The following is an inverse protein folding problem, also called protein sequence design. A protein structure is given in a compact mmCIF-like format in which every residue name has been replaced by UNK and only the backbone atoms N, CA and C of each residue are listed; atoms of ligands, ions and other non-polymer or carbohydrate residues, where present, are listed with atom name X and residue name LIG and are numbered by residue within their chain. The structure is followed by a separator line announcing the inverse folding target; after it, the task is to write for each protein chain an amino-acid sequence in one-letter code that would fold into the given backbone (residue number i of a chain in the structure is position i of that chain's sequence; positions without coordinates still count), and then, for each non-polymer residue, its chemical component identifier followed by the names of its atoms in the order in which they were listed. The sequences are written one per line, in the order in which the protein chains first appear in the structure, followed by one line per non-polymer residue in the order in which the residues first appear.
data_IF_960064804239
#
_entry.id   IF_960064804239
#
_cell.length_a   1.000
_cell.length_b   1.000
_cell.length_c   1.000
_cell.angle_alpha   90.00
_cell.angle_beta   90.00
_cell.angle_gamma   90.00
#
_symmetry.space_group_name_H-M   'P 1'
#
loop_
_entity.id
_entity.type
_entity.pdbx_description
1 polymer ?
#
# COMPACT_ATOMS: atom_id res chain seq x y z
N UNK A 1 0.85 15.21 -16.88
CA UNK A 1 0.08 15.51 -15.86
C UNK A 1 -0.04 14.02 -15.01
N UNK A 2 0.42 13.37 -14.29
CA UNK A 2 0.46 12.02 -14.00
C UNK A 2 -1.02 11.63 -13.78
N UNK A 3 -1.45 10.56 -13.31
CA UNK A 3 -2.93 10.04 -13.48
C UNK A 3 -3.29 9.77 -12.14
N UNK A 4 -3.84 10.67 -11.68
CA UNK A 4 -4.95 10.45 -10.09
C UNK A 4 -5.50 9.18 -10.01
N UNK A 5 -6.13 8.51 -11.06
CA UNK A 5 -6.71 7.15 -11.25
C UNK A 5 -6.40 6.58 -12.63
N UNK A 6 -5.88 5.08 -12.23
CA UNK A 6 -5.67 4.62 -13.55
C UNK A 6 -6.10 2.90 -13.44
N UNK A 7 -5.94 2.21 -14.28
CA UNK A 7 -7.03 0.50 -14.62
C UNK A 7 -6.17 -0.32 -14.67
N UNK A 8 -5.65 -1.54 -13.92
CA UNK A 8 -5.21 -2.85 -14.31
C UNK A 8 -6.03 -3.94 -13.84
N UNK A 9 -6.13 -4.82 -14.89
CA UNK A 9 -6.86 -6.14 -14.22
C UNK A 9 -8.55 -5.73 -14.12
N UNK A 10 -9.21 -4.70 -14.67
CA UNK A 10 -10.72 -4.41 -14.08
C UNK A 10 -10.68 -3.79 -12.37
N UNK A 11 -9.23 -3.65 -11.82
CA UNK A 11 -9.47 -2.91 -10.93
C UNK A 11 -8.72 -1.67 -10.87
N UNK A 12 -9.35 -0.64 -10.13
CA UNK A 12 -9.21 0.34 -10.28
C UNK A 12 -8.29 1.23 -8.60
N UNK A 13 -7.32 1.99 -9.47
CA UNK A 13 -5.58 2.04 -9.02
C UNK A 13 -5.96 4.14 -8.35
N UNK A 14 -6.11 4.21 -6.94
CA UNK A 14 -5.68 5.58 -6.86
C UNK A 14 -4.73 5.88 -6.47
N UNK A 15 -4.21 7.17 -7.25
CA UNK A 15 -2.70 7.29 -6.75
C UNK A 15 -2.51 8.57 -6.11
N UNK A 16 -2.12 8.51 -4.55
CA UNK A 16 -2.67 9.26 -3.27
C UNK A 16 -1.40 10.15 -3.52
N UNK A 17 -0.40 9.62 -3.81
CA UNK A 17 1.00 10.77 -2.93
C UNK A 17 1.92 10.51 -3.85
N UNK A 18 2.94 10.97 -4.20
CA UNK A 18 4.48 10.51 -4.59
C UNK A 18 5.61 10.77 -3.59
N UNK A 19 4.86 10.69 -2.15
CA UNK A 19 5.78 10.72 -0.93
C UNK A 19 5.94 9.62 -0.74
N UNK A 20 6.72 9.35 -0.45
CA UNK A 20 7.14 7.85 0.67
C UNK A 20 8.46 7.62 1.82
N UNK A 21 8.19 7.11 3.05
CA UNK A 21 8.59 6.42 3.99
C UNK A 21 9.66 5.73 3.43
N UNK A 22 9.53 5.16 2.58
CA UNK A 22 11.07 4.11 2.00
C UNK A 22 12.04 4.52 0.97
N UNK A 23 12.88 4.55 0.69
CA UNK A 23 13.85 4.64 -0.72
C UNK A 23 14.06 2.93 -0.87
N UNK A 24 13.35 2.39 -1.12
CA UNK A 24 13.75 1.39 -2.08
C UNK A 24 14.46 0.72 -2.86
N UNK A 25 15.35 0.07 -3.11
CA UNK A 25 16.43 -0.62 -4.57
C UNK A 25 15.19 -0.79 -5.70
N UNK A 26 14.36 -1.42 -5.07
CA UNK A 26 13.55 -1.94 -6.10
C UNK A 26 12.16 -1.17 -6.23
N UNK A 27 12.15 0.23 -6.05
CA UNK A 27 11.13 1.00 -6.12
C UNK A 27 10.54 1.25 -7.78
N UNK A 28 9.73 0.82 -8.01
CA UNK A 28 9.06 1.93 -9.74
C UNK A 28 9.05 3.49 -9.54
N UNK A 29 9.86 4.21 -8.25
CA UNK A 29 9.58 5.92 -8.47
C UNK A 29 11.28 5.82 -9.09
N UNK A 30 12.41 5.15 -9.14
CA UNK A 30 13.19 4.84 -9.64
C UNK A 30 13.24 4.63 -11.30
N UNK A 31 12.30 4.47 -11.42
CA UNK A 31 12.20 4.06 -13.50
C UNK A 31 11.86 5.26 -13.90
N UNK A 32 12.27 5.93 -15.42
CA UNK A 32 11.81 7.18 -15.90
C UNK A 32 10.25 7.08 -16.56
N UNK A 33 9.97 5.57 -16.70
CA UNK A 33 9.10 5.30 -17.90
C UNK A 33 7.25 5.04 -16.88
N UNK A 34 7.15 5.09 -15.74
CA UNK A 34 6.01 5.36 -15.04
C UNK A 34 5.55 3.53 -14.84
N UNK A 35 4.44 3.37 -14.77
CA UNK A 35 4.08 2.02 -14.73
C UNK A 35 3.81 1.25 -16.08
N UNK A 36 4.28 0.56 -16.51
CA UNK A 36 4.64 -0.04 -18.50
C UNK A 36 4.54 1.23 -18.78
N UNK A 37 4.00 0.24 -20.01
CA UNK A 37 3.69 1.26 -21.49
C UNK A 37 2.78 1.81 -21.11
N UNK A 38 2.31 2.95 -20.62
CA UNK A 38 1.19 3.87 -20.63
C UNK A 38 0.27 4.71 -19.47
N UNK A 39 1.10 4.57 -18.11
CA UNK A 39 0.45 5.14 -17.29
C UNK A 39 1.72 6.17 -16.54
N UNK A 40 1.78 7.42 -16.85
CA UNK A 40 2.71 8.50 -15.75
C UNK A 40 1.98 8.54 -14.66
N UNK A 41 2.29 8.48 -13.41
CA UNK A 41 1.86 8.21 -12.01
C UNK A 41 2.64 9.18 -11.64
N UNK A 42 3.47 9.96 -11.86
CA UNK A 42 3.93 11.04 -11.23
C UNK A 42 3.20 12.00 -10.91
N UNK A 43 2.67 12.60 -10.26
CA UNK A 43 1.54 13.64 -10.13
C UNK A 43 2.48 15.05 -9.46
N UNK A 44 1.62 15.76 -10.09
CA UNK A 44 2.06 17.27 -9.94
C UNK A 44 1.95 17.75 -8.93
N UNK A 45 0.96 17.31 -7.99
CA UNK A 45 0.36 17.76 -7.00
C UNK A 45 -0.32 16.89 -5.85
N UNK A 46 -0.01 16.37 -4.89
CA UNK A 46 -0.97 15.84 -3.90
C UNK A 46 -2.58 15.89 -4.22
N UNK A 47 -3.25 14.98 -4.83
CA UNK A 47 -4.68 15.46 -4.91
C UNK A 47 -5.90 15.60 -3.92
N UNK A 48 -6.35 16.12 -4.07
CA UNK A 48 -7.27 16.58 -2.64
C UNK A 48 -8.40 15.08 -2.83
N UNK A 49 -9.33 14.80 -1.74
CA UNK A 49 -10.30 13.88 -1.77
C UNK A 49 -11.58 14.40 -3.07
N UNK A 50 -11.53 15.15 -3.32
CA UNK A 50 -12.56 15.73 -4.06
C UNK A 50 -11.84 15.78 -5.47
N UNK A 51 -10.79 16.13 -5.82
CA UNK A 51 -10.42 15.23 -6.93
C UNK A 51 -10.38 14.13 -7.25
N UNK A 52 -9.58 13.31 -6.28
CA UNK A 52 -9.68 11.74 -6.41
C UNK A 52 -11.41 11.42 -6.69
N UNK A 53 -12.53 11.67 -6.08
CA UNK A 53 -13.81 11.26 -6.44
C UNK A 53 -14.17 11.75 -7.41
N UNK A 54 -13.97 12.67 -8.08
CA UNK A 54 -14.41 13.25 -9.60
C UNK A 54 -14.18 12.70 -10.07
N UNK A 55 -13.00 11.96 -10.53
CA UNK A 55 -12.22 11.10 -11.39
C UNK A 55 -13.14 9.87 -11.54
N UNK A 56 -13.38 9.31 -10.37
CA UNK A 56 -13.73 7.78 -10.03
C UNK A 56 -15.60 8.36 -10.31
N UNK A 57 -15.76 8.24 -11.67
CA UNK A 57 -17.31 8.44 -12.72
C UNK A 57 -18.38 7.32 -12.04
N UNK A 58 -17.79 5.56 -12.38
CA UNK A 58 -18.76 4.54 -11.70
C UNK A 58 -17.72 4.03 -11.15
N UNK A 59 -18.07 3.57 -9.50
CA UNK A 59 -16.98 2.62 -8.77
C UNK A 59 -17.17 1.43 -8.98
N UNK A 60 -18.75 1.01 -9.23
CA UNK A 60 -19.36 -0.20 -8.86
C UNK A 60 -19.03 -0.87 -10.18
N UNK A 61 -18.31 -0.71 -11.81
CA UNK A 61 -18.04 -1.43 -12.78
C UNK A 61 -16.74 -2.50 -12.49
N UNK A 62 -15.98 -1.76 -10.95
CA UNK A 62 -14.57 -2.08 -11.22
C UNK A 62 -14.36 -3.33 -9.85
N UNK A 63 -13.43 -4.56 -9.93
CA UNK A 63 -13.93 -5.43 -8.92
C UNK A 63 -13.30 -5.28 -7.87
N UNK A 64 -12.64 -4.18 -7.87
CA UNK A 64 -11.88 -4.10 -6.13
C UNK A 64 -11.10 -2.28 -6.96
N UNK A 65 -11.26 -1.13 -5.56
CA UNK A 65 -10.54 -0.05 -5.39
C UNK A 65 -9.58 -0.73 -4.76
N UNK A 66 -8.46 0.26 -5.43
CA UNK A 66 -7.10 -0.11 -4.35
C UNK A 66 -6.29 1.49 -4.43
N UNK A 67 -6.05 1.68 -3.09
CA UNK A 67 -5.13 2.70 -2.76
C UNK A 67 -3.71 2.30 -3.15
N UNK A 68 -3.22 3.43 -3.69
CA UNK A 68 -1.62 2.89 -4.02
C UNK A 68 -1.43 4.26 -4.82
N UNK A 69 -0.33 3.76 -5.76
CA UNK A 69 0.31 5.09 -6.21
C UNK A 69 2.24 4.77 -6.73
N UNK A 70 2.75 5.85 -6.69
CA UNK A 70 4.10 5.87 -6.46
C UNK A 70 4.92 5.79 -5.00
N UNK A 71 3.61 6.55 -4.45
CA UNK A 71 3.94 7.17 -2.95
C UNK A 71 3.58 5.91 -2.17
N UNK A 72 3.36 6.33 -0.69
CA UNK A 72 2.98 5.57 0.41
C UNK A 72 1.53 6.46 0.71
N UNK A 73 0.45 5.69 0.20
CA UNK A 73 -0.93 6.50 0.33
C UNK A 73 -1.54 6.94 2.06
N UNK A 74 -0.96 5.82 2.97
CA UNK A 74 -1.20 6.62 4.10
C UNK A 74 -0.14 7.18 4.68
N UNK A 75 0.54 7.86 4.21
CA UNK A 75 0.70 9.24 4.40
C UNK A 75 0.11 9.92 4.38
N UNK A 76 -1.02 9.96 3.62
CA UNK A 76 -2.20 11.31 3.23
C UNK A 76 -3.57 10.36 4.08
N UNK A 77 -3.48 10.19 5.01
CA UNK A 77 -4.02 9.27 5.94
C UNK A 77 -5.72 9.88 6.06
N UNK A 78 -5.91 11.52 6.52
CA UNK A 78 -7.28 11.76 5.98
C UNK A 78 -7.93 11.89 5.02
N UNK A 79 -6.70 11.91 3.49
CA UNK A 79 -7.85 11.48 2.54
C UNK A 79 -7.67 10.07 1.72
N UNK A 80 -7.05 9.52 1.82
CA UNK A 80 -7.30 7.49 2.15
C UNK A 80 -9.14 7.79 3.12
N UNK A 81 -9.00 8.32 4.42
CA UNK A 81 -10.41 7.94 4.82
C UNK A 81 -11.18 8.57 4.25
N UNK A 82 -11.48 9.93 4.21
CA UNK A 82 -12.24 10.45 3.43
C UNK A 82 -13.11 9.86 2.16
N UNK A 83 -12.01 9.89 1.14
CA UNK A 83 -12.47 9.26 -0.18
C UNK A 83 -13.34 7.85 0.09
N UNK A 84 -12.25 6.25 1.04
CA UNK A 84 -13.07 5.53 1.32
C UNK A 84 -14.47 5.14 2.26
N UNK A 85 -14.75 6.77 3.05
CA UNK A 85 -16.17 6.63 3.17
C UNK A 85 -17.13 6.86 2.28
N UNK A 86 -16.59 8.23 1.47
CA UNK A 86 -18.01 8.13 0.10
C UNK A 86 -17.40 7.03 -0.80
N UNK A 87 -16.87 6.36 -0.85
CA UNK A 87 -17.10 5.11 -2.09
C UNK A 87 -17.97 4.18 -1.21
N UNK A 88 -17.88 4.22 0.07
CA UNK A 88 -18.83 3.21 0.72
C UNK A 88 -19.94 3.28 0.48
N UNK A 89 -20.50 5.08 1.26
CA UNK A 89 -21.70 5.49 0.44
C UNK A 89 -22.30 4.75 -0.70
N UNK A 90 -21.51 4.62 -2.01
CA UNK A 90 -21.94 4.91 -3.24
C UNK A 90 -21.98 3.37 -4.15
N UNK A 91 -20.60 2.78 -3.28
CA UNK A 91 -20.49 1.53 -3.82
C UNK A 91 -20.16 0.55 -2.83
N UNK A 92 -21.06 -0.74 -3.35
CA UNK A 92 -20.15 -1.91 -2.54
C UNK A 92 -18.89 -2.91 -2.87
N UNK A 93 -17.71 -2.00 -3.69
CA UNK A 93 -17.27 -2.61 -4.35
C UNK A 93 -15.71 -2.29 -3.12
N UNK A 94 -15.10 -3.77 -3.44
CA UNK A 94 -14.22 -3.81 -2.04
C UNK A 94 -13.28 -2.39 -2.17
N UNK A 95 -12.49 -1.82 -1.01
CA UNK A 95 -11.40 -1.00 -1.09
C UNK A 95 -10.45 -1.70 -0.14
N UNK A 96 -9.05 -1.90 -0.71
CA UNK A 96 -8.29 -2.29 -0.57
C UNK A 96 -6.77 -0.98 0.00
N UNK A 97 -5.88 -0.88 0.77
CA UNK A 97 -4.49 0.06 1.17
C UNK A 97 -3.56 -1.12 0.54
N UNK A 98 -2.58 -0.61 -0.16
CA UNK A 98 -1.07 -0.90 -0.23
C UNK A 98 -0.81 0.00 0.37
N UNK A 99 0.13 -0.89 1.52
CA UNK A 99 1.11 0.25 2.36
C UNK A 99 2.76 -0.64 2.49
N UNK A 100 3.42 0.36 3.24
CA UNK A 100 4.48 -0.14 3.96
C UNK A 100 4.79 -0.66 4.99
N UNK A 101 2.97 -0.12 6.04
CA UNK A 101 3.11 -0.17 7.38
C UNK A 101 3.76 0.75 8.55
N UNK A 102 4.02 1.63 7.58
CA UNK A 102 4.59 2.65 8.74
C UNK A 102 3.99 4.26 9.43
N UNK A 103 2.21 3.83 9.08
CA UNK A 103 1.44 4.58 8.91
C UNK A 103 1.38 4.63 10.53
N UNK A 104 0.86 3.79 11.25
CA UNK A 104 0.82 4.20 13.08
C UNK A 104 2.22 4.77 13.90
N UNK A 105 3.01 4.73 13.28
CA UNK A 105 4.51 5.47 13.75
C UNK A 105 4.27 6.59 12.87
N UNK A 106 4.09 7.28 11.93
CA UNK A 106 3.96 8.26 11.54
C UNK A 106 3.03 9.49 12.08
N UNK A 107 1.71 8.85 12.16
CA UNK A 107 0.57 9.52 12.91
C UNK A 107 0.45 9.10 13.99
N UNK A 108 1.58 8.97 14.95
CA UNK A 108 1.13 8.33 16.39
C UNK A 108 0.22 8.32 17.03
N UNK A 109 -1.03 7.13 15.58
CA UNK A 109 -2.70 6.93 15.76
C UNK A 109 -2.25 5.25 15.83
N UNK A 110 -3.48 4.56 16.13
CA UNK A 110 -3.55 3.11 16.16
C UNK A 110 -4.36 3.40 14.38
N UNK A 111 -3.98 3.53 13.64
CA UNK A 111 -4.13 3.50 12.31
C UNK A 111 -4.79 2.35 10.96
N UNK A 112 -4.53 1.15 11.44
CA UNK A 112 -5.79 0.10 11.20
C UNK A 112 -6.85 -0.05 12.01
N UNK A 113 -7.34 0.81 12.95
CA UNK A 113 -8.62 1.12 13.67
C UNK A 113 -9.11 1.92 13.19
N UNK A 114 -8.79 3.64 13.04
CA UNK A 114 -8.94 4.44 12.15
C UNK A 114 -9.48 3.97 10.49
N UNK A 115 -9.10 3.19 10.11
CA UNK A 115 -9.33 2.28 9.22
C UNK A 115 -10.51 1.07 8.83
N UNK A 116 -10.79 0.40 9.83
CA UNK A 116 -11.91 0.00 10.29
C UNK A 116 -13.20 0.43 9.67
N UNK A 117 -14.23 -0.54 9.41
CA UNK A 117 -15.26 -0.17 8.80
C UNK A 117 -15.20 0.39 6.93
N UNK A 118 -13.98 1.12 6.83
CA UNK A 118 -14.10 1.88 5.40
C UNK A 118 -12.81 0.71 4.46
N UNK A 119 -12.46 0.36 5.18
CA UNK A 119 -11.08 -0.57 4.46
C UNK A 119 -11.25 -2.06 4.42
N UNK A 120 -11.45 -2.69 3.37
CA UNK A 120 -11.95 -4.20 3.70
C UNK A 120 -10.54 -5.49 3.31
N UNK A 121 -9.72 -4.82 2.86
CA UNK A 121 -8.21 -5.42 2.57
C UNK A 121 -6.93 -4.08 2.68
N UNK A 122 -6.00 -4.94 3.49
CA UNK A 122 -5.12 -4.40 3.48
C UNK A 122 -3.90 -4.94 2.95
N UNK A 123 -2.66 -4.97 2.33
CA UNK A 123 -1.90 -5.47 1.85
C UNK A 123 -0.48 -5.02 2.09
N UNK A 124 0.16 -5.36 3.14
CA UNK A 124 1.44 -4.76 3.58
C UNK A 124 2.79 -4.80 3.19
N UNK A 125 3.62 -4.11 2.85
CA UNK A 125 4.71 -4.80 2.03
C UNK A 125 5.87 -4.97 2.92
N UNK A 126 6.18 -5.94 3.32
CA UNK A 126 7.16 -6.50 4.15
C UNK A 126 9.03 -6.41 3.65
N UNK A 127 8.66 -6.94 2.36
CA UNK A 127 9.44 -7.11 1.31
C UNK A 127 11.42 -8.01 1.64
N UNK A 128 11.42 -8.14 3.39
CA UNK A 128 12.67 -8.57 3.97
C UNK A 128 12.31 -9.55 5.08
N UNK A 129 12.96 -10.62 5.27
CA UNK A 129 12.76 -11.31 6.99
C UNK A 129 13.18 -10.75 8.07
N UNK A 130 13.85 -9.65 8.32
CA UNK A 130 14.71 -8.84 9.07
C UNK A 130 14.84 -7.47 9.00
N UNK A 131 15.42 -6.71 10.47
CA UNK A 131 15.80 -5.21 10.61
C UNK A 131 16.73 -4.95 9.04
N UNK A 132 18.02 -6.14 9.23
CA UNK A 132 18.89 -5.36 9.01
C UNK A 132 18.84 -6.04 6.97
N UNK A 133 18.06 -6.35 6.72
CA UNK A 133 17.54 -6.81 5.08
C UNK A 133 16.60 -6.13 5.11
N UNK A 134 15.72 -5.27 5.78
CA UNK A 134 14.54 -4.33 5.55
C UNK A 134 15.66 -3.14 5.08
N UNK A 135 16.69 -2.79 5.84
CA UNK A 135 17.22 -1.52 6.23
C UNK A 135 18.23 -1.60 4.57
N UNK A 136 18.88 -2.79 4.14
CA UNK A 136 19.32 -2.80 3.05
C UNK A 136 18.50 -2.90 1.81
N UNK A 137 17.47 -3.34 2.09
CA UNK A 137 16.67 -3.10 0.58
C UNK A 137 15.49 -1.95 0.41
N UNK A 138 15.05 -1.97 1.72
CA UNK A 138 13.49 -0.60 1.63
C UNK A 138 14.21 0.47 2.15
N UNK A 139 15.43 0.71 2.88
CA UNK A 139 15.90 1.84 2.97
C UNK A 139 14.87 3.14 3.53
N UNK A 140 14.65 2.56 4.98
CA UNK A 140 13.42 3.47 5.51
C UNK A 140 14.18 4.61 6.06
N UNK A 141 12.84 5.51 6.00
CA UNK A 141 13.65 6.67 6.90
C UNK A 141 14.05 7.15 7.98
N UNK A 142 13.93 5.90 9.07
CA UNK A 142 14.32 5.08 9.90
C UNK A 142 14.90 4.02 10.10
N UNK A 143 15.81 3.58 10.82
CA UNK A 143 16.71 2.38 10.99
C UNK A 143 15.83 1.27 11.85
N UNK A 144 15.08 1.80 13.00
CA UNK A 144 14.23 1.13 13.73
C UNK A 144 12.61 0.54 13.51
N UNK A 145 12.55 1.20 12.35
CA UNK A 145 11.00 0.90 11.90
C UNK A 145 10.68 -0.23 11.61
N UNK A 146 11.41 -1.20 11.73
CA UNK A 146 11.05 -2.75 11.01
C UNK A 146 10.09 -3.21 11.80
N UNK A 147 10.56 -2.96 13.74
CA UNK A 147 9.24 -3.66 14.55
C UNK A 147 8.15 -3.35 14.33
N UNK A 148 8.24 -1.58 14.01
CA UNK A 148 6.78 -1.48 13.46
C UNK A 148 5.98 -1.41 12.83
N UNK A 149 6.78 -2.16 11.71
CA UNK A 149 5.68 -2.46 10.73
C UNK A 149 5.92 -4.46 10.64
N UNK A 150 6.13 -4.58 11.36
CA UNK A 150 5.63 -5.91 12.71
C UNK A 150 4.14 -5.69 13.49
N UNK A 151 4.43 -4.69 14.16
CA UNK A 151 3.12 -4.10 15.26
C UNK A 151 2.05 -3.93 14.66
N UNK A 152 2.21 -3.33 13.23
CA UNK A 152 0.98 -2.83 12.12
C UNK A 152 0.17 -3.64 11.73
N UNK A 153 1.10 -4.59 10.96
CA UNK A 153 0.69 -6.26 11.06
C UNK A 153 -0.13 -7.29 12.00
N UNK A 154 0.17 -6.73 13.00
CA UNK A 154 -0.54 -7.33 14.36
C UNK A 154 -1.96 -6.51 14.78
N UNK A 155 -1.55 -5.10 14.62
CA UNK A 155 -2.62 -4.36 15.18
C UNK A 155 -3.87 -4.88 13.45
N UNK A 156 -3.79 -4.71 12.72
CA UNK A 156 -4.21 -4.82 11.21
C UNK A 156 -5.33 -5.67 10.87
N UNK A 157 -4.80 -7.04 11.71
CA UNK A 157 -5.60 -8.47 12.07
C UNK A 157 -7.30 -7.86 12.89
N UNK A 158 -6.83 -6.98 14.10
CA UNK A 158 -7.90 -6.44 15.00
C UNK A 158 -8.81 -5.93 14.06
N UNK A 159 -8.28 -5.50 13.66
CA UNK A 159 -9.76 -4.47 12.61
C UNK A 159 -10.12 -4.44 11.07
N UNK A 160 -9.03 -4.98 10.54
CA UNK A 160 -8.81 -5.11 8.95
C UNK A 160 -9.51 -6.43 8.52
N UNK A 161 -10.51 -6.74 7.96
CA UNK A 161 -11.31 -8.59 8.17
C UNK A 161 -10.02 -9.03 6.86
N UNK A 162 -9.14 -9.08 6.17
CA UNK A 162 -8.27 -9.46 5.01
C UNK A 162 -6.97 -8.41 5.21
N UNK A 163 -5.93 -9.30 5.86
CA UNK A 163 -4.60 -8.81 6.00
C UNK A 163 -3.48 -9.27 5.17
N UNK A 164 -2.85 -8.81 4.10
CA UNK A 164 -1.85 -9.50 3.23
C UNK A 164 -0.42 -8.75 4.07
N UNK A 165 0.39 -9.74 3.81
CA UNK A 165 1.88 -9.42 3.08
C UNK A 165 2.39 -10.12 2.48
N UNK A 166 3.13 -8.82 1.83
CA UNK A 166 3.88 -9.33 0.25
C UNK A 166 5.91 -9.15 0.73
N UNK A 167 6.30 -9.57 -0.45
CA UNK A 167 7.46 -9.38 -0.95
C UNK A 167 8.27 -9.13 -2.30
N UNK A 168 8.57 -8.47 -2.53
CA UNK A 168 9.50 -8.90 -4.11
C UNK A 168 10.57 -10.02 -4.47
N UNK A 169 10.19 -10.15 -5.40
CA UNK A 169 11.25 -11.47 -5.41
C UNK A 169 12.60 -11.46 -6.24
N UNK A 170 12.93 -9.72 -5.32
CA UNK A 170 14.49 -9.57 -5.57
C UNK A 170 15.40 -10.33 -4.17
N UNK A 171 15.09 -10.58 -3.58
CA UNK A 171 15.79 -11.42 -2.14
C UNK A 171 15.58 -13.03 -2.54
N UNK A 172 16.54 -13.49 -1.64
CA UNK A 172 16.68 -14.88 -1.68
C UNK A 172 15.69 -15.64 -1.54
N UNK A 173 15.54 -16.99 -2.39
CA UNK A 173 14.65 -18.09 -1.71
C UNK A 173 14.32 -18.48 -0.26
N UNK A 174 15.53 -18.37 0.21
CA UNK A 174 15.51 -18.57 1.87
C UNK A 174 14.57 -17.52 2.65
N UNK A 175 15.67 -16.17 2.20
CA UNK A 175 14.24 -14.91 2.87
C UNK A 175 13.24 -14.57 2.60
N UNK A 176 12.51 -15.08 1.04
CA UNK A 176 11.18 -15.26 0.91
C UNK A 176 10.43 -15.99 2.14
N UNK A 177 11.20 -17.42 2.02
CA UNK A 177 10.73 -18.58 2.98
C UNK A 177 10.45 -18.26 4.42
N UNK A 178 11.51 -17.15 4.77
CA UNK A 178 11.26 -16.45 6.12
C UNK A 178 10.24 -15.67 6.16
N UNK A 179 10.18 -14.44 5.41
CA UNK A 179 8.84 -13.94 4.98
C UNK A 179 7.99 -14.63 5.09
N UNK A 180 7.65 -15.69 4.61
CA UNK A 180 5.78 -16.78 4.25
C UNK A 180 6.25 -17.07 5.71
N UNK A 181 7.35 -17.60 6.82
CA UNK A 181 7.24 -17.78 8.21
C UNK A 181 6.37 -16.63 8.87
N UNK A 182 7.36 -16.00 8.99
CA UNK A 182 6.44 -14.22 9.50
C UNK A 182 5.13 -14.12 9.44
N UNK A 183 4.91 -14.52 8.16
CA UNK A 183 3.68 -14.09 7.66
C UNK A 183 1.87 -14.71 8.76
N UNK A 184 2.77 -16.39 8.01
CA UNK A 184 2.18 -17.45 9.20
C UNK A 184 1.95 -17.23 10.61
N UNK A 185 3.34 -17.45 11.08
CA UNK A 185 3.11 -17.13 12.71
C UNK A 185 2.34 -15.93 12.74
N UNK A 186 2.37 -14.57 11.71
CA UNK A 186 1.55 -13.54 12.36
C UNK A 186 -0.27 -13.78 12.01
N UNK A 187 -0.45 -14.82 11.35
CA UNK A 187 -1.58 -15.69 10.77
C UNK A 187 -2.34 -14.62 9.83
N UNK A 188 -1.38 -14.30 9.16
CA UNK A 188 -1.73 -14.07 7.99
C UNK A 188 -1.69 -14.13 6.58
N UNK A 189 -2.05 -13.59 5.99
CA UNK A 189 -1.97 -14.35 4.30
C UNK A 189 -0.28 -13.85 4.00
N UNK A 190 -0.06 -14.44 2.70
CA UNK A 190 1.33 -14.16 2.07
C UNK A 190 1.26 -14.05 0.71
N UNK A 191 1.97 -13.66 0.23
CA UNK A 191 1.57 -13.25 -1.87
C UNK A 191 3.53 -12.39 -2.64
N UNK A 192 4.08 -13.46 -2.66
CA UNK A 192 5.04 -13.48 -3.67
C UNK A 192 4.95 -12.62 -4.77
N UNK A 193 5.36 -11.05 -4.82
CA UNK A 193 5.25 -10.13 -6.29
C UNK A 193 6.51 -10.94 -6.85
N UNK A 194 6.38 -10.43 -8.42
CA UNK A 194 7.60 -10.82 -9.57
C UNK A 194 7.82 -9.09 -9.40
N UNK A 195 9.55 -9.24 -9.61
CA UNK A 195 9.86 -7.76 -10.11
C UNK A 195 9.62 -7.22 -11.38
N UNK A 196 9.53 -6.35 -11.45
CA UNK A 196 9.14 -5.39 -12.89
C UNK A 196 10.43 -4.39 -13.15
N UNK A 197 11.02 -4.54 -14.42
CA UNK A 197 12.12 -4.18 -14.43
C UNK A 197 11.93 -2.59 -15.01
#
# INVERSE_FOLDING_TARGET
MGMITYTIDNRLYINVTNKCTNSCIFCIRNSEKGLGEGYDLWLEKDPTAEEILFEIKDPQKYDEIVFCGYGEPLIKLDVVIEVAKKLKEISSVPLRVNTNGHASYIHKKNVPQLLSGFIDRISISLNAPNKEKYNEICRPFDKDIYDHVIEFIKESRKYIKEVWVSCVDIISKEEIEECKKIAHKLGVNFKLRVYEE
#
